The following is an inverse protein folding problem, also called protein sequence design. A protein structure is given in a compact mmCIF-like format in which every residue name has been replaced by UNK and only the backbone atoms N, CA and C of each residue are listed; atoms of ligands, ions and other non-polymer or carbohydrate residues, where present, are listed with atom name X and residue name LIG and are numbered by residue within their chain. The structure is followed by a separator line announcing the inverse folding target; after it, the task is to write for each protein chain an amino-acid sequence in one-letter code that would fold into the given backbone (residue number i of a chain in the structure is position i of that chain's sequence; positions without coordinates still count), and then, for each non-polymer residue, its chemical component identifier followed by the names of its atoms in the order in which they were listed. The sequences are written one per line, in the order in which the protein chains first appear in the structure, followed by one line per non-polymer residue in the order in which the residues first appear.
data_IF_229248347269
#
_entry.id   IF_229248347269
#
_cell.length_a   1.000
_cell.length_b   1.000
_cell.length_c   1.000
_cell.angle_alpha   90.00
_cell.angle_beta   90.00
_cell.angle_gamma   90.00
#
_symmetry.space_group_name_H-M   'P 1'
#
loop_
_entity.id
_entity.type
_entity.pdbx_description
1 polymer ?
#
# COMPACT_ATOMS: atom_id res chain seq x y z
N UNK A 1 -12.74 -10.70 1.81
CA UNK A 1 -13.01 -9.35 0.39
C UNK A 1 -13.07 -9.89 -0.46
N UNK A 2 -14.62 -8.82 -1.64
CA UNK A 2 -15.16 -8.70 -2.38
C UNK A 2 -14.08 -8.83 -3.49
N UNK A 3 -13.01 -8.49 -3.63
CA UNK A 3 -12.06 -7.98 -4.86
C UNK A 3 -13.20 -6.97 -5.98
N UNK A 4 -14.23 -6.40 -5.45
CA UNK A 4 -14.71 -5.42 -5.92
C UNK A 4 -14.15 -4.16 -6.22
N UNK A 5 -14.68 -3.66 -7.19
CA UNK A 5 -14.28 -1.75 -6.62
C UNK A 5 -15.01 -1.04 -5.64
N UNK A 6 -14.43 -0.64 -4.90
CA UNK A 6 -14.75 0.19 -3.98
C UNK A 6 -15.17 1.41 -4.25
N UNK A 7 -15.29 2.44 -5.25
CA UNK A 7 -15.65 3.36 -5.75
C UNK A 7 -15.97 3.65 -7.03
N UNK A 8 -16.55 4.77 -7.97
CA UNK A 8 -17.12 4.58 -9.08
C UNK A 8 -16.03 5.30 -9.83
N UNK A 9 -15.02 5.96 -8.92
CA UNK A 9 -14.42 6.91 -9.83
C UNK A 9 -12.84 5.89 -9.94
N UNK A 10 -11.74 6.48 -10.60
CA UNK A 10 -10.74 6.62 -10.48
C UNK A 10 -10.00 6.21 -9.24
N UNK A 11 -9.52 5.93 -8.69
CA UNK A 11 -8.61 5.76 -7.35
C UNK A 11 -7.19 5.16 -7.77
N UNK A 12 -6.33 5.61 -8.34
CA UNK A 12 -4.91 5.46 -8.36
C UNK A 12 -4.50 5.46 -7.07
N UNK A 13 -2.98 4.26 -7.05
CA UNK A 13 -2.32 4.40 -6.07
C UNK A 13 -2.55 4.91 -4.60
N UNK A 14 -4.02 3.77 -4.34
CA UNK A 14 -4.69 4.17 -3.26
C UNK A 14 -4.19 3.65 -2.08
N UNK A 15 -4.27 4.97 -1.42
CA UNK A 15 -3.73 4.65 0.32
C UNK A 15 -4.56 5.06 1.45
N UNK A 16 -5.01 3.96 2.22
CA UNK A 16 -5.87 3.53 3.25
C UNK A 16 -5.58 3.24 4.28
N UNK A 17 -6.13 4.17 5.55
CA UNK A 17 -5.94 3.93 6.93
C UNK A 17 -7.17 3.65 7.60
N UNK A 18 -7.03 2.88 8.62
CA UNK A 18 -8.02 2.91 9.77
C UNK A 18 -7.78 3.59 10.93
N UNK A 19 -8.74 4.37 11.18
CA UNK A 19 -8.37 5.23 13.16
C UNK A 19 -10.28 5.91 13.03
N UNK A 20 -10.35 6.31 14.33
CA UNK A 20 -11.70 6.41 14.64
C UNK A 20 -12.64 5.47 14.31
N UNK A 21 -12.37 4.43 14.68
CA UNK A 21 -13.75 3.24 13.88
C UNK A 21 -13.91 3.71 12.66
N UNK A 22 -13.14 4.90 11.37
CA UNK A 22 -13.61 4.75 10.21
C UNK A 22 -12.40 4.37 9.69
N UNK A 23 -12.67 4.50 8.13
CA UNK A 23 -11.50 4.13 6.86
C UNK A 23 -11.19 5.53 6.14
N UNK A 24 -9.95 5.83 5.89
CA UNK A 24 -9.39 6.75 4.98
C UNK A 24 -8.84 6.59 4.03
N UNK A 25 -9.47 6.91 3.21
CA UNK A 25 -9.09 7.09 1.81
C UNK A 25 -8.08 8.00 1.16
N UNK A 26 -6.83 8.12 0.58
CA UNK A 26 -6.27 9.02 -0.53
C UNK A 26 -5.74 8.30 -1.45
N UNK A 27 -5.44 9.12 -2.84
CA UNK A 27 -5.37 8.67 -4.19
C UNK A 27 -5.11 9.49 -4.75
N UNK A 28 -4.15 8.96 -5.94
CA UNK A 28 -3.96 10.46 -7.02
C UNK A 28 -5.18 10.84 -7.95
N UNK A 29 -5.29 12.17 -7.46
CA UNK A 29 -6.03 13.09 -8.48
C UNK A 29 -5.16 14.10 -9.56
N UNK A 30 -3.84 14.43 -9.33
CA UNK A 30 -3.22 15.10 -10.00
C UNK A 30 -2.93 16.42 -9.70
N UNK A 31 -4.27 16.97 -9.80
CA UNK A 31 -4.23 18.65 -9.04
C UNK A 31 -4.60 18.15 -7.70
N UNK A 32 -4.69 17.85 -6.56
CA UNK A 32 -5.30 18.28 -5.91
C UNK A 32 -5.05 17.05 -4.26
N UNK A 33 -5.36 16.71 -3.09
CA UNK A 33 -5.30 16.21 -2.34
C UNK A 33 -6.44 15.78 -1.75
N UNK A 34 -7.41 14.64 -1.70
CA UNK A 34 -9.02 14.48 -1.36
C UNK A 34 -8.43 13.18 -0.37
N UNK A 35 -9.34 13.64 0.99
CA UNK A 35 -9.69 12.88 2.01
C UNK A 35 -10.58 12.18 1.72
N UNK A 36 -11.05 10.79 1.47
CA UNK A 36 -12.03 10.40 1.30
C UNK A 36 -12.97 9.43 2.87
N UNK A 37 -13.61 9.41 3.53
CA UNK A 37 -13.81 8.44 4.65
C UNK A 37 -15.29 7.60 4.45
N UNK A 38 -15.13 6.67 5.02
CA UNK A 38 -16.20 5.75 4.97
C UNK A 38 -16.31 4.53 6.39
N UNK A 39 -17.38 4.17 6.67
CA UNK A 39 -17.22 3.36 8.13
C UNK A 39 -17.01 1.38 7.29
N UNK A 40 -17.20 1.66 5.80
CA UNK A 40 -16.91 0.32 5.27
C UNK A 40 -15.58 0.41 4.40
N UNK A 41 -14.55 -0.45 4.26
CA UNK A 41 -13.43 -0.46 3.40
C UNK A 41 -13.62 -0.97 2.31
N UNK A 42 -15.03 -1.93 2.15
CA UNK A 42 -14.95 -2.22 0.27
C UNK A 42 -16.14 -0.84 -0.42
N UNK A 43 -16.58 -0.01 0.47
CA UNK A 43 -17.46 0.68 -0.46
C UNK A 43 -16.84 2.24 0.83
N UNK A 44 -16.86 3.03 -0.76
CA UNK A 44 -16.66 4.56 -1.13
C UNK A 44 -17.51 5.26 -1.78
N UNK A 45 -18.40 4.82 -2.39
CA UNK A 45 -19.80 5.46 -3.09
C UNK A 45 -20.31 6.36 -2.73
N UNK A 46 -20.92 6.51 -1.24
CA UNK A 46 -21.63 7.48 -0.64
C UNK A 46 -20.53 7.79 0.78
N UNK A 47 -19.35 7.81 0.17
CA UNK A 47 -18.25 8.64 1.58
C UNK A 47 -18.54 10.26 1.58
N UNK A 48 -18.02 10.70 2.85
CA UNK A 48 -17.74 12.08 2.87
C UNK A 48 -16.15 12.36 2.25
N UNK A 49 -16.15 13.77 1.41
CA UNK A 49 -14.99 13.80 1.05
C UNK A 49 -14.49 15.10 1.48
N UNK A 50 -13.18 15.49 1.74
CA UNK A 50 -12.69 16.90 1.82
C UNK A 50 -11.66 16.72 0.64
N UNK A 51 -11.36 18.26 0.24
CA UNK A 51 -9.97 18.78 -0.25
C UNK A 51 -9.26 18.88 0.84
N UNK A 52 -8.29 18.20 0.85
CA UNK A 52 -7.03 18.47 1.89
C UNK A 52 -6.24 19.57 1.69
N UNK A 53 -6.07 19.68 0.39
CA UNK A 53 -4.94 20.57 -0.18
C UNK A 53 -5.08 20.68 -1.63
N UNK A 54 -5.21 22.06 -2.33
CA UNK A 54 -5.09 22.11 -3.88
C UNK A 54 -4.31 23.42 -4.04
N UNK A 55 -3.23 23.48 -4.92
CA UNK A 55 -2.46 24.57 -5.28
C UNK A 55 -3.01 25.89 -5.32
N UNK A 56 -2.25 26.89 -4.59
CA UNK A 56 -3.72 28.36 -5.10
C UNK A 56 -3.04 28.21 -6.55
N UNK A 57 -4.14 29.31 -7.08
CA UNK A 57 -3.66 29.42 -8.62
C UNK A 57 -2.78 30.55 -8.88
N UNK A 58 -1.95 30.70 -9.98
CA UNK A 58 -0.48 30.93 -9.83
C UNK A 58 0.48 30.69 -9.26
N UNK A 59 0.51 29.54 -8.14
CA UNK A 59 1.79 29.21 -7.20
C UNK A 59 2.76 28.13 -8.01
N UNK A 60 4.25 28.95 -8.23
CA UNK A 60 5.14 28.21 -8.88
C UNK A 60 5.62 26.64 -9.36
N UNK A 61 4.74 26.42 -7.70
CA UNK A 61 5.79 25.24 -7.38
C UNK A 61 5.87 23.40 -7.43
N UNK A 62 4.14 23.05 -7.88
CA UNK A 62 3.58 21.79 -7.78
C UNK A 62 2.65 21.40 -9.27
N UNK A 63 3.18 20.74 -10.17
CA UNK A 63 2.36 19.77 -10.51
C UNK A 63 2.41 18.60 -10.54
N UNK A 64 1.43 17.58 -11.15
CA UNK A 64 1.36 16.29 -11.07
C UNK A 64 1.76 15.77 -10.05
N UNK A 65 0.53 16.36 -9.57
CA UNK A 65 -0.01 15.68 -8.03
C UNK A 65 -0.01 14.11 -7.59
N UNK A 66 1.06 13.16 -7.22
CA UNK A 66 0.78 11.51 -7.17
C UNK A 66 0.75 11.04 -5.63
N UNK A 67 0.18 9.47 -5.87
CA UNK A 67 0.69 8.99 -4.01
C UNK A 67 0.29 9.53 -2.89
N UNK A 68 -0.36 10.38 -2.43
CA UNK A 68 -0.42 10.81 -1.35
C UNK A 68 -0.76 10.12 -0.16
N UNK A 69 0.20 9.92 0.76
CA UNK A 69 -0.26 8.97 1.64
C UNK A 69 -0.51 9.64 2.98
N UNK A 70 -1.47 9.44 3.68
CA UNK A 70 -1.79 9.76 5.30
C UNK A 70 -1.34 9.13 6.15
N UNK A 71 -0.59 9.48 7.19
CA UNK A 71 -0.21 8.76 8.08
C UNK A 71 -0.51 10.01 9.80
N UNK A 72 -0.38 9.08 10.60
CA UNK A 72 -0.35 9.76 11.92
C UNK A 72 0.71 9.19 12.69
N UNK A 73 1.80 10.65 12.81
CA UNK A 73 3.39 10.47 13.35
C UNK A 73 3.32 11.48 13.95
N UNK A 74 3.97 11.28 15.73
CA UNK A 74 4.14 12.43 16.60
C UNK A 74 3.45 13.30 16.94
N UNK A 75 1.76 12.31 17.20
CA UNK A 75 0.34 12.94 17.37
C UNK A 75 -0.11 14.02 16.49
N UNK A 76 0.68 14.13 15.22
CA UNK A 76 -0.03 14.46 14.39
C UNK A 76 -0.71 13.86 13.01
N UNK A 77 -1.24 14.34 12.01
CA UNK A 77 -1.88 13.98 10.18
C UNK A 77 -0.73 14.46 9.65
N UNK A 78 -0.08 13.39 9.25
CA UNK A 78 0.73 14.04 7.75
C UNK A 78 0.25 13.21 6.66
N UNK A 79 0.28 14.08 5.53
CA UNK A 79 0.06 13.71 4.20
C UNK A 79 1.36 13.48 3.38
N UNK A 80 2.22 12.37 2.57
CA UNK A 80 3.19 12.37 2.40
C UNK A 80 3.22 12.18 0.59
N UNK A 81 3.30 12.87 -0.42
CA UNK A 81 3.30 12.85 -1.73
C UNK A 81 4.19 13.76 -2.22
N UNK A 82 4.02 13.35 -4.20
CA UNK A 82 4.83 14.20 -4.42
C UNK A 82 4.73 14.98 -5.66
N UNK A 83 5.16 16.02 -6.74
CA UNK A 83 5.02 16.65 -7.41
C UNK A 83 6.13 17.48 -8.37
N UNK A 84 5.75 17.70 -9.59
CA UNK A 84 6.65 18.00 -10.19
C UNK A 84 7.06 19.66 -10.09
N UNK A 85 7.82 20.60 -10.28
CA UNK A 85 8.05 21.61 -10.98
C UNK A 85 6.97 22.56 -12.38
N UNK A 86 5.84 22.47 -12.10
CA UNK A 86 5.48 22.81 -13.61
C UNK A 86 6.58 23.28 -14.62
N UNK A 87 7.62 24.00 -14.79
CA UNK A 87 7.86 24.14 -15.76
C UNK A 87 9.14 22.71 -16.45
N UNK A 88 9.62 22.38 -15.76
CA UNK A 88 10.81 21.34 -15.50
C UNK A 88 9.56 20.03 -15.95
N UNK A 89 8.46 19.74 -15.33
CA UNK A 89 7.46 17.98 -14.95
C UNK A 89 8.27 17.18 -14.84
N UNK A 90 8.58 16.01 -15.41
CA UNK A 90 8.56 14.98 -14.78
C UNK A 90 10.23 14.60 -13.95
N UNK A 91 11.12 15.09 -14.60
CA UNK A 91 12.70 15.02 -14.13
C UNK A 91 12.63 16.04 -12.59
N UNK A 92 11.51 17.07 -11.94
CA UNK A 92 11.54 17.47 -11.03
C UNK A 92 10.82 16.73 -10.07
N UNK A 93 10.12 15.79 -10.34
CA UNK A 93 9.27 15.16 -9.18
C UNK A 93 10.25 15.02 -7.57
N UNK A 94 9.54 15.61 -6.80
CA UNK A 94 9.92 15.24 -5.33
C UNK A 94 8.93 15.14 -4.27
N UNK A 95 9.38 14.53 -3.75
CA UNK A 95 8.51 14.23 -2.06
C UNK A 95 8.16 15.29 -1.31
N UNK A 96 6.63 16.08 -1.34
CA UNK A 96 6.45 17.04 -0.56
C UNK A 96 5.28 16.75 0.67
N UNK A 97 5.53 17.62 1.61
CA UNK A 97 4.44 16.92 2.83
C UNK A 97 3.58 18.10 2.97
N UNK A 98 2.38 17.66 3.63
CA UNK A 98 1.67 18.43 4.46
C UNK A 98 1.19 18.03 5.77
N UNK A 99 0.78 18.93 6.67
CA UNK A 99 0.78 18.68 8.25
C UNK A 99 -0.54 19.09 8.22
N UNK A 100 -1.60 18.36 9.18
CA UNK A 100 -2.64 18.59 9.76
C UNK A 100 -2.81 19.81 11.07
N UNK A 101 -3.49 20.63 11.79
CA UNK A 101 -3.28 21.15 13.20
C UNK A 101 -4.08 20.09 13.79
N UNK A 102 -5.22 19.73 13.02
CA UNK A 102 -5.89 19.03 13.95
C UNK A 102 -6.20 17.74 13.87
N UNK A 103 -6.61 16.78 14.98
CA UNK A 103 -6.68 15.62 15.23
C UNK A 103 -7.72 14.82 14.46
N UNK A 104 -8.83 15.62 13.88
CA UNK A 104 -9.64 14.90 12.47
C UNK A 104 -9.26 15.19 11.50
N UNK A 105 -8.50 14.30 10.40
CA UNK A 105 -7.86 14.56 8.63
C UNK A 105 -8.93 14.63 8.20
N UNK A 106 -10.11 15.01 8.56
CA UNK A 106 -11.55 15.65 8.10
C UNK A 106 -11.81 17.04 7.61
N UNK A 107 -10.93 17.60 8.86
CA UNK A 107 -11.03 18.71 8.90
C UNK A 107 -10.89 19.60 7.96
N UNK A 108 -11.68 20.50 7.29
CA UNK A 108 -11.13 21.26 6.23
C UNK A 108 -9.74 22.61 6.36
N UNK A 109 -9.27 23.02 5.71
CA UNK A 109 -8.35 24.11 6.47
C UNK A 109 -7.19 23.70 7.26
N UNK A 110 -7.62 22.68 7.75
CA UNK A 110 -6.30 22.36 9.34
C UNK A 110 -4.98 22.10 8.23
N UNK A 111 -5.27 21.74 7.12
CA UNK A 111 -3.82 21.46 6.57
C UNK A 111 -3.04 22.14 6.11
N UNK A 112 -1.65 22.25 6.37
CA UNK A 112 -0.74 23.07 6.04
C UNK A 112 0.49 22.36 5.07
N UNK A 113 0.72 23.08 3.92
CA UNK A 113 1.69 22.35 3.19
C UNK A 113 3.08 23.12 3.77
N UNK A 114 4.06 21.88 3.47
CA UNK A 114 5.50 22.10 4.16
C UNK A 114 6.54 22.48 3.01
N UNK A 115 6.56 21.93 1.96
CA UNK A 115 7.08 22.15 0.89
C UNK A 115 7.91 20.57 0.35
N UNK A 116 8.60 20.61 -0.18
CA UNK A 116 9.82 19.30 -0.14
C UNK A 116 10.37 18.93 1.05
N UNK A 117 10.36 17.69 1.48
CA UNK A 117 11.00 16.60 2.71
C UNK A 117 12.08 17.17 2.82
N UNK A 118 12.67 17.57 3.52
CA UNK A 118 14.36 18.37 3.64
C UNK A 118 15.42 17.19 4.09
N UNK A 119 16.56 17.07 4.05
CA UNK A 119 17.57 16.39 3.88
C UNK A 119 17.53 14.87 2.60
N UNK A 120 16.70 15.04 1.87
CA UNK A 120 16.75 13.84 0.81
C UNK A 120 17.81 14.86 -0.16
N UNK A 121 18.44 13.36 -1.35
CA UNK A 121 19.17 14.00 -1.94
C UNK A 121 18.47 14.80 -2.83
N UNK A 122 19.26 15.56 -3.93
CA UNK A 122 18.53 16.43 -5.04
C UNK A 122 18.78 15.48 -6.27
N UNK A 123 17.55 14.50 -6.50
CA UNK A 123 17.21 13.72 -7.45
C UNK A 123 15.80 13.26 -7.58
N UNK A 124 15.35 12.86 -8.78
CA UNK A 124 13.62 12.55 -8.65
C UNK A 124 13.30 11.48 -7.71
N UNK A 125 12.49 11.73 -6.96
CA UNK A 125 11.88 10.78 -6.01
C UNK A 125 10.49 11.12 -6.01
N UNK A 126 9.35 9.68 -5.87
CA UNK A 126 7.95 9.82 -5.69
C UNK A 126 7.63 8.42 -4.61
N UNK A 127 6.81 8.65 -4.66
CA UNK A 127 5.89 7.55 -3.88
C UNK A 127 6.78 7.13 -2.53
N UNK A 128 6.56 8.04 -1.46
CA UNK A 128 7.63 8.09 0.05
C UNK A 128 6.14 7.53 0.60
N UNK A 129 6.62 6.23 1.26
CA UNK A 129 5.70 5.76 2.62
C UNK A 129 7.12 5.99 4.25
N UNK A 130 6.35 6.17 4.69
CA UNK A 130 6.88 6.24 6.28
C UNK A 130 6.76 4.94 7.53
N UNK A 131 7.60 4.61 8.02
CA UNK A 131 7.17 3.47 8.92
C UNK A 131 7.95 3.76 9.68
N UNK A 132 7.98 3.37 11.14
CA UNK A 132 8.66 2.89 12.54
C UNK A 132 8.91 1.63 12.36
N UNK A 133 10.08 1.74 12.89
CA UNK A 133 10.48 0.64 13.08
C UNK A 133 11.06 -0.06 14.23
N UNK A 134 10.21 -0.95 14.76
CA UNK A 134 10.37 -1.09 16.27
C UNK A 134 11.99 -1.71 17.03
N UNK A 135 12.44 -2.76 16.20
CA UNK A 135 13.53 -3.12 16.27
C UNK A 135 14.99 -2.15 16.65
N UNK A 136 14.70 -0.94 16.01
CA UNK A 136 16.03 0.07 15.76
C UNK A 136 15.02 1.31 16.34
N UNK A 137 14.13 1.30 16.78
CA UNK A 137 13.24 2.64 17.65
C UNK A 137 13.30 3.50 16.69
N UNK A 138 13.32 3.65 15.51
CA UNK A 138 13.75 4.95 14.84
C UNK A 138 12.33 4.99 13.51
N UNK A 139 12.56 6.10 12.63
CA UNK A 139 11.74 6.12 12.09
C UNK A 139 12.94 5.96 10.79
N UNK A 140 11.84 5.49 9.61
CA UNK A 140 12.61 5.78 8.51
C UNK A 140 11.71 5.99 7.03
N UNK A 141 12.26 6.94 6.10
CA UNK A 141 11.19 6.66 4.77
C UNK A 141 11.87 6.01 3.64
N UNK A 142 11.10 5.03 3.30
CA UNK A 142 11.19 4.51 1.93
C UNK A 142 10.84 5.08 0.50
N UNK A 143 11.21 5.03 -0.70
CA UNK A 143 10.75 5.75 -2.10
C UNK A 143 10.94 4.99 -2.85
N UNK A 144 10.75 5.99 -4.04
CA UNK A 144 11.05 5.35 -5.23
C UNK A 144 12.14 6.19 -6.06
N UNK A 145 12.82 6.02 -6.35
CA UNK A 145 14.09 7.20 -6.92
C UNK A 145 14.66 6.95 -8.31
N UNK A 146 14.90 7.61 -8.86
CA UNK A 146 16.09 7.36 -10.13
C UNK A 146 17.10 7.12 -9.48
N UNK A 147 18.40 6.30 -9.90
CA UNK A 147 19.74 6.39 -9.20
C UNK A 147 20.54 7.33 -9.36
N UNK A 148 21.58 7.49 -8.47
CA UNK A 148 21.88 9.06 -7.94
C UNK A 148 22.89 9.34 -9.00
N UNK A 149 22.05 10.47 -9.74
CA UNK A 149 22.75 11.14 -11.14
C UNK A 149 22.57 10.65 -12.46
N UNK A 150 21.85 9.42 -12.24
CA UNK A 150 20.81 8.55 -13.70
C UNK A 150 19.52 10.03 -13.64
N UNK A 151 19.44 10.35 -14.87
CA UNK A 151 18.41 11.37 -15.63
C UNK A 151 17.81 11.20 -16.69
N UNK A 152 18.20 9.49 -16.73
CA UNK A 152 17.33 9.05 -17.82
C UNK A 152 15.97 8.57 -18.29
N UNK A 153 15.55 8.70 -17.07
CA UNK A 153 14.04 8.28 -16.86
C UNK A 153 13.65 6.70 -17.34
N UNK A 154 14.54 5.91 -17.18
CA UNK A 154 14.92 4.31 -17.63
C UNK A 154 14.92 3.24 -16.04
N UNK A 155 15.38 3.86 -15.39
CA UNK A 155 15.66 3.28 -14.10
C UNK A 155 14.85 3.37 -12.73
N UNK A 156 14.02 3.19 -11.81
CA UNK A 156 13.51 3.52 -10.29
C UNK A 156 14.01 2.56 -9.65
N UNK A 157 14.51 2.49 -8.38
CA UNK A 157 15.18 1.86 -7.09
C UNK A 157 14.53 2.08 -6.34
N UNK A 158 14.02 1.18 -4.87
CA UNK A 158 14.00 1.56 -3.88
C UNK A 158 14.89 2.05 -2.90
N UNK A 159 14.99 2.98 -2.19
CA UNK A 159 16.11 3.94 -1.00
C UNK A 159 15.02 3.72 -0.61
N UNK A 160 15.93 3.74 1.14
CA UNK A 160 15.72 3.90 2.43
C UNK A 160 16.35 4.87 2.92
N UNK A 161 16.08 6.06 3.76
CA UNK A 161 16.45 7.10 4.69
C UNK A 161 15.81 6.55 6.38
N UNK A 162 16.91 7.53 6.91
CA UNK A 162 16.23 7.38 8.39
C UNK A 162 16.05 8.51 8.58
N UNK A 163 14.83 8.68 9.53
CA UNK A 163 14.20 10.53 9.68
C UNK A 163 14.72 10.57 10.97
N UNK A 164 14.77 11.84 11.07
CA UNK A 164 15.37 12.83 12.57
C UNK A 164 13.81 12.86 12.94
N UNK A 165 13.02 13.25 12.14
CA UNK A 165 11.74 13.89 12.37
C UNK A 165 10.56 13.64 10.98
N UNK A 166 8.88 13.56 11.34
CA UNK A 166 8.60 13.08 9.99
C UNK A 166 8.81 14.27 9.39
N UNK A 167 9.17 15.50 9.23
CA UNK A 167 9.51 16.49 8.11
C UNK A 167 10.78 16.45 7.83
N UNK A 168 11.91 15.77 7.83
CA UNK A 168 13.26 15.62 8.16
C UNK A 168 13.94 14.80 7.95
N UNK A 169 14.55 14.00 7.11
CA UNK A 169 15.74 13.05 6.63
C UNK A 169 17.12 13.56 7.02
N UNK A 170 17.80 11.87 7.09
CA UNK A 170 18.92 12.13 7.56
C UNK A 170 19.75 11.93 6.43
N UNK A 171 20.72 12.94 5.27
CA UNK A 171 20.81 12.35 4.29
C UNK A 171 21.90 11.19 4.19
N UNK A 172 23.14 11.46 5.12
CA UNK A 172 24.06 10.74 5.78
C UNK A 172 23.69 9.03 5.49
N UNK A 173 22.79 8.59 6.06
CA UNK A 173 21.92 7.57 5.95
C UNK A 173 21.28 6.56 4.63
N UNK A 174 21.41 7.57 3.57
CA UNK A 174 20.63 7.25 2.31
C UNK A 174 21.23 5.56 1.97
N UNK A 175 20.34 4.75 1.64
CA UNK A 175 21.01 3.24 0.96
C UNK A 175 19.75 2.94 -0.12
N UNK A 176 20.51 2.54 -0.96
CA UNK A 176 19.51 1.49 -2.15
C UNK A 176 19.21 0.06 -1.53
N UNK A 177 17.81 -0.27 -1.62
CA UNK A 177 17.63 -1.07 -0.66
C UNK A 177 17.10 -2.42 -1.74
N UNK A 178 16.82 -1.87 -2.96
CA UNK A 178 16.15 -2.64 -4.29
C UNK A 178 16.48 -1.82 -5.36
N UNK A 179 17.01 -2.92 -6.44
CA UNK A 179 17.55 -2.81 -7.91
C UNK A 179 16.14 -3.26 -8.62
N UNK A 180 15.63 -2.56 -9.61
CA UNK A 180 14.43 -3.43 -10.76
C UNK A 180 16.10 -3.98 -11.81
N UNK A 181 15.78 -5.42 -11.45
CA UNK A 181 17.13 -5.95 -12.12
C UNK A 181 16.38 -7.82 -12.73
N UNK A 182 15.25 -7.80 -11.94
CA UNK A 182 14.91 -9.16 -12.68
C UNK A 182 13.65 -8.26 -14.18
N UNK A 183 13.89 -9.82 -14.65
CA UNK A 183 13.16 -9.70 -16.10
C UNK A 183 11.65 -9.24 -15.67
N UNK A 184 10.91 -9.46 -14.79
CA UNK A 184 9.49 -9.41 -14.57
C UNK A 184 8.87 -7.82 -13.70
N UNK A 185 10.48 -7.55 -13.77
CA UNK A 185 10.16 -5.68 -12.83
C UNK A 185 10.21 -4.74 -13.90
N UNK A 186 10.53 -5.24 -15.48
CA UNK A 186 11.30 -3.92 -16.58
C UNK A 186 10.07 -4.47 -17.28
N UNK A 187 9.73 -3.56 -18.28
CA UNK A 187 9.22 -2.81 -18.78
C UNK A 187 9.65 -3.21 -20.26
N UNK A 188 8.94 -2.57 -21.46
CA UNK A 188 8.81 -1.97 -22.32
C UNK A 188 10.42 -2.70 -23.01
N UNK A 189 10.08 -4.52 -23.12
CA UNK A 189 11.57 -5.43 -23.39
C UNK A 189 12.53 -5.22 -22.54
N UNK A 190 12.51 -5.08 -21.42
CA UNK A 190 13.68 -4.72 -20.45
C UNK A 190 14.02 -3.79 -20.23
N UNK A 191 13.35 -2.54 -21.07
CA UNK A 191 14.32 -1.18 -21.04
C UNK A 191 14.53 -0.60 -19.91
N UNK A 192 13.13 -0.21 -19.38
CA UNK A 192 12.48 0.52 -18.72
C UNK A 192 12.56 -0.73 -17.07
N UNK A 193 13.31 -0.08 -15.95
CA UNK A 193 13.02 -1.07 -14.81
C UNK A 193 12.35 -0.15 -13.50
N UNK A 194 11.11 -0.51 -12.94
CA UNK A 194 10.69 -0.22 -12.19
C UNK A 194 10.45 -1.07 -10.67
N UNK A 195 10.87 0.12 -9.69
CA UNK A 195 10.32 -0.69 -7.99
C UNK A 195 9.88 0.44 -7.30
N UNK A 196 8.64 0.73 -7.70
CA UNK A 196 7.93 2.10 -7.13
C UNK A 196 6.59 1.53 -6.52
N UNK A 197 6.12 2.24 -5.50
CA UNK A 197 5.22 2.36 -4.46
C UNK A 197 5.45 1.42 -2.90
N UNK A 198 6.44 1.66 -2.45
CA UNK A 198 6.50 1.02 -1.53
C UNK A 198 5.46 0.91 -0.16
N UNK A 199 5.71 -0.19 0.70
CA UNK A 199 4.48 -0.38 1.55
C UNK A 199 4.96 -1.11 2.71
N UNK A 200 5.07 -0.35 3.98
CA UNK A 200 5.99 -1.12 4.73
C UNK A 200 4.75 -2.33 5.24
N UNK A 201 4.88 -3.55 5.72
CA UNK A 201 4.55 -4.69 6.64
C UNK A 201 5.64 -5.08 7.61
N UNK A 202 4.89 -5.76 9.11
CA UNK A 202 4.82 -6.33 10.25
C UNK A 202 3.83 -7.27 10.62
N UNK A 203 4.26 -8.40 9.80
CA UNK A 203 3.30 -9.96 10.28
C UNK A 203 4.09 -10.79 11.10
N UNK A 204 3.32 -11.92 10.90
CA UNK A 204 4.11 -13.06 11.64
C UNK A 204 4.31 -13.52 10.15
N UNK A 205 5.66 -13.69 10.34
CA UNK A 205 6.94 -14.82 9.03
C UNK A 205 7.34 -13.56 7.99
N UNK A 206 6.91 -12.42 8.07
CA UNK A 206 7.47 -11.54 7.37
C UNK A 206 7.31 -9.88 7.92
N UNK A 207 8.38 -9.21 7.68
CA UNK A 207 8.80 -7.96 8.10
C UNK A 207 9.63 -7.02 6.84
N UNK A 208 9.10 -5.97 6.17
CA UNK A 208 9.40 -5.94 4.84
C UNK A 208 8.64 -5.02 4.00
N UNK A 209 9.26 -4.65 3.08
CA UNK A 209 8.68 -3.42 1.90
C UNK A 209 7.84 -4.54 0.72
N UNK A 210 6.52 -4.24 0.67
CA UNK A 210 5.68 -4.71 -0.64
C UNK A 210 5.82 -3.44 -1.42
N UNK A 211 6.33 -3.40 -2.65
CA UNK A 211 6.42 -2.83 -3.59
C UNK A 211 6.09 -3.11 -5.26
N UNK A 212 5.71 -2.20 -5.98
CA UNK A 212 5.53 -2.57 -7.54
C UNK A 212 6.04 -2.15 -8.07
N UNK A 213 6.18 -3.56 -9.42
CA UNK A 213 7.01 -3.17 -10.31
C UNK A 213 6.58 -3.49 -11.87
N UNK A 214 7.39 -3.64 -12.97
CA UNK A 214 6.77 -3.47 -13.83
C UNK A 214 6.47 -1.63 -14.53
N UNK A 215 6.00 -1.48 -15.36
CA UNK A 215 5.52 -0.52 -16.08
C UNK A 215 4.28 0.15 -15.00
N UNK A 216 3.89 1.10 -14.77
CA UNK A 216 2.75 1.34 -14.06
C UNK A 216 1.44 1.63 -15.56
N UNK A 217 2.28 1.71 -16.89
CA UNK A 217 1.31 2.12 -17.71
C UNK A 217 1.22 0.30 -18.76
N UNK A 218 1.44 -0.42 -17.82
CA UNK A 218 1.01 -1.87 -18.24
C UNK A 218 0.14 -2.35 -17.60
N UNK A 219 -0.19 -3.77 -18.51
CA UNK A 219 -1.50 -4.53 -17.67
C UNK A 219 -0.55 -5.31 -16.89
N UNK A 220 0.97 -5.96 -16.86
CA UNK A 220 1.62 -6.40 -16.57
C UNK A 220 2.40 -5.72 -14.82
N UNK A 221 1.74 -4.65 -14.50
CA UNK A 221 2.30 -4.10 -13.08
C UNK A 221 1.96 -4.89 -12.36
N UNK A 222 2.41 -4.78 -11.40
CA UNK A 222 2.46 -5.91 -10.36
C UNK A 222 2.95 -5.97 -9.05
N UNK A 223 2.77 -6.70 -7.47
CA UNK A 223 3.08 -6.49 -6.73
C UNK A 223 4.65 -7.36 -6.36
N UNK A 224 5.83 -6.80 -5.49
CA UNK A 224 6.39 -7.49 -5.39
C UNK A 224 6.92 -7.52 -3.78
N UNK A 225 7.87 -8.79 -3.17
CA UNK A 225 8.24 -8.30 -1.79
C UNK A 225 9.60 -8.06 -1.85
N UNK A 226 10.46 -7.18 -0.86
CA UNK A 226 11.84 -7.27 -0.38
C UNK A 226 11.46 -6.85 1.40
N UNK A 227 11.81 -8.60 1.72
CA UNK A 227 11.72 -8.93 3.20
C UNK A 227 12.90 -7.97 4.09
N UNK A 228 13.10 -7.88 5.27
CA UNK A 228 14.31 -7.16 5.66
C UNK A 228 14.86 -8.63 6.56
N UNK A 229 15.58 -8.98 6.69
CA UNK A 229 16.53 -10.45 7.38
C UNK A 229 17.69 -9.97 7.91
N UNK A 230 18.15 -8.61 7.84
CA UNK A 230 19.68 -8.52 8.85
C UNK A 230 18.96 -7.72 9.78
N UNK A 231 19.99 -7.35 10.64
CA UNK A 231 19.32 -6.35 11.78
C UNK A 231 19.75 -4.94 11.27
N UNK A 232 20.48 -4.35 10.44
CA UNK A 232 20.65 -3.04 10.14
C UNK A 232 19.79 -2.55 8.92
N UNK A 233 18.85 -2.00 8.35
CA UNK A 233 18.19 -2.18 7.79
C UNK A 233 18.46 -0.68 6.69
N UNK A 234 19.31 -0.27 6.78
CA UNK A 234 20.34 0.73 6.29
C UNK A 234 21.49 0.19 5.54
N UNK A 235 21.39 -1.05 5.31
CA UNK A 235 22.06 -1.98 4.49
C UNK A 235 21.22 -3.03 3.35
N UNK A 236 22.05 -2.76 2.32
CA UNK A 236 21.09 -3.47 1.34
C UNK A 236 21.37 -4.95 1.74
N UNK A 237 22.47 -5.44 2.05
CA UNK A 237 22.43 -7.04 2.44
C UNK A 237 21.84 -7.54 3.46
N UNK A 238 20.61 -6.41 4.06
CA UNK A 238 20.17 -7.06 4.93
C UNK A 238 18.58 -7.07 4.53
N UNK A 239 18.35 -7.01 3.11
CA UNK A 239 17.38 -6.86 2.47
C UNK A 239 17.05 -8.45 1.73
N UNK A 240 16.13 -8.86 1.69
CA UNK A 240 16.19 -9.90 0.42
C UNK A 240 15.04 -9.86 -0.30
N UNK A 241 15.19 -10.00 -1.74
CA UNK A 241 14.48 -9.49 -2.93
C UNK A 241 13.50 -10.63 -2.85
N UNK A 242 12.52 -11.51 -2.75
CA UNK A 242 11.49 -11.99 -3.51
C UNK A 242 11.43 -12.83 -5.28
N UNK A 243 12.13 -13.79 -5.44
CA UNK A 243 12.13 -14.29 -6.90
C UNK A 243 11.18 -13.91 -7.80
N UNK A 244 10.06 -13.93 -6.82
CA UNK A 244 8.82 -13.83 -7.82
C UNK A 244 7.90 -12.94 -7.36
N UNK A 245 6.85 -12.33 -7.99
CA UNK A 245 5.83 -11.51 -7.41
C UNK A 245 5.01 -12.12 -6.59
N UNK A 246 4.18 -10.94 -5.38
CA UNK A 246 3.09 -11.37 -4.96
C UNK A 246 1.68 -11.46 -5.50
N UNK A 247 1.32 -10.53 -6.81
CA UNK A 247 -0.17 -10.57 -7.18
C UNK A 247 0.55 -10.04 -8.41
N UNK A 248 -0.15 -10.70 -9.40
CA UNK A 248 -0.19 -10.46 -10.79
C UNK A 248 -1.58 -10.88 -11.18
N UNK A 249 -1.33 -10.07 -12.51
CA UNK A 249 -2.76 -10.09 -13.62
C UNK A 249 -2.92 -11.57 -13.93
N UNK A 250 -3.79 -12.07 -14.55
CA UNK A 250 -3.88 -13.34 -15.71
C UNK A 250 -4.46 -12.96 -16.69
N UNK A 251 -4.15 -12.87 -18.22
CA UNK A 251 -5.47 -11.98 -19.19
C UNK A 251 -5.92 -13.46 -19.96
N UNK A 252 -5.66 -14.70 -19.51
CA UNK A 252 -6.58 -15.81 -19.47
C UNK A 252 -8.03 -15.77 -18.49
N UNK A 253 -8.00 -15.07 -17.31
CA UNK A 253 -9.57 -14.82 -16.71
C UNK A 253 -9.57 -13.58 -16.77
N UNK A 254 -9.31 -13.03 -17.60
CA UNK A 254 -10.42 -11.44 -18.29
C UNK A 254 -9.81 -10.59 -16.94
N UNK A 255 -9.16 -10.56 -16.45
CA UNK A 255 -8.73 -9.13 -15.58
C UNK A 255 -9.38 -9.49 -13.95
N UNK A 256 -9.31 -8.15 -13.04
CA UNK A 256 -8.51 -7.38 -13.72
C UNK A 256 -6.65 -7.70 -13.96
N UNK A 257 -6.47 -6.02 -13.90
CA UNK A 257 -5.07 -6.04 -15.31
C UNK A 257 -4.08 -5.03 -14.26
N UNK A 258 -3.24 -5.20 -14.15
CA UNK A 258 -1.84 -4.23 -13.97
C UNK A 258 -2.17 -3.83 -11.98
N UNK A 259 -2.56 -5.23 -11.30
CA UNK A 259 -2.58 -4.73 -9.89
C UNK A 259 -1.09 -3.90 -8.99
N UNK A 260 -0.97 -2.84 -8.68
CA UNK A 260 0.30 -2.35 -8.17
C UNK A 260 -0.33 -1.20 -7.20
N UNK A 261 0.59 -0.32 -6.39
CA UNK A 261 0.48 0.39 -5.42
C UNK A 261 -0.26 0.32 -4.56
N UNK A 262 0.14 -0.75 -3.53
CA UNK A 262 -0.94 -0.99 -2.56
C UNK A 262 -0.96 -0.58 -1.21
N UNK A 263 -1.64 -0.21 -0.48
CA UNK A 263 -1.43 0.34 0.97
C UNK A 263 -2.28 -1.24 1.70
N UNK A 264 -1.60 -1.14 3.52
CA UNK A 264 -2.04 -2.37 3.71
C UNK A 264 -2.65 -2.23 5.51
N UNK A 265 -3.93 -2.92 5.65
CA UNK A 265 -4.73 -2.74 6.95
C UNK A 265 -4.42 -3.88 7.48
N UNK A 266 -4.22 -4.21 8.44
CA UNK A 266 -3.61 -5.45 9.46
C UNK A 266 -5.10 -5.66 10.10
N UNK A 267 -5.62 -7.47 9.72
CA UNK A 267 -7.04 -7.70 9.79
C UNK A 267 -6.99 -7.35 11.92
N UNK A 268 -8.35 -6.88 11.80
CA UNK A 268 -8.17 -6.76 13.69
C UNK A 268 -8.33 -7.62 14.77
N UNK A 269 -9.06 -9.43 13.53
CA UNK A 269 -9.11 -10.82 14.22
C UNK A 269 -7.82 -11.55 15.27
N UNK A 270 -6.74 -10.89 14.41
CA UNK A 270 -5.20 -11.20 14.84
C UNK A 270 -4.90 -12.81 14.44
N UNK A 271 -5.40 -12.95 13.38
CA UNK A 271 -5.28 -13.95 12.58
C UNK A 271 -3.94 -13.80 11.50
N UNK A 272 -3.19 -12.65 11.58
CA UNK A 272 -1.74 -12.64 10.83
C UNK A 272 -2.62 -12.00 9.46
N UNK A 273 -3.53 -12.01 9.18
CA UNK A 273 -4.26 -11.27 7.97
C UNK A 273 -3.66 -10.03 7.92
N UNK A 274 -3.45 -9.64 6.27
CA UNK A 274 -3.92 -8.16 5.92
C UNK A 274 -4.50 -8.10 4.95
N UNK A 275 -5.43 -7.00 4.93
CA UNK A 275 -6.41 -6.51 3.86
C UNK A 275 -5.12 -5.68 2.79
N UNK A 276 -5.21 -5.91 1.55
CA UNK A 276 -4.29 -5.38 0.72
C UNK A 276 -5.30 -4.28 -0.48
N UNK A 277 -5.14 -2.97 -0.54
CA UNK A 277 -5.66 -2.29 -1.01
C UNK A 277 -5.09 -1.71 -2.29
N UNK A 278 -5.58 -1.69 -3.36
CA UNK A 278 -4.36 -1.93 -4.59
C UNK A 278 -5.27 -1.06 -5.52
N UNK A 279 -4.51 -0.82 -6.82
CA UNK A 279 -5.48 -0.27 -7.76
C UNK A 279 -5.13 -1.55 -8.96
N UNK A 280 -6.59 -1.65 -9.78
CA UNK A 280 -6.20 -2.35 -11.16
C UNK A 280 -6.84 -1.60 -12.20
N UNK A 281 -6.59 -1.53 -13.43
CA UNK A 281 -7.40 -1.54 -14.73
C UNK A 281 -8.54 -2.51 -14.89
N UNK A 282 -9.31 -2.34 -14.99
CA UNK A 282 -11.40 -2.99 -16.01
C UNK A 282 -10.52 -3.98 -17.08
N UNK A 283 -9.90 -3.17 -17.75
CA UNK A 283 -9.88 -3.98 -18.95
C UNK A 283 -8.00 -3.60 -19.57
N UNK A 284 -7.60 -4.53 -20.22
CA UNK A 284 -6.29 -5.00 -20.97
C UNK A 284 -6.04 -3.51 -21.63
N UNK A 285 -4.75 -3.24 -21.37
CA UNK A 285 -4.13 -1.63 -22.28
C UNK A 285 -4.86 -0.27 -21.94
N UNK A 286 -5.43 -0.41 -20.61
CA UNK A 286 -6.17 1.14 -20.53
C UNK A 286 -5.04 2.06 -19.78
N UNK A 287 -3.81 1.12 -19.60
CA UNK A 287 -2.46 2.26 -19.35
C UNK A 287 -2.40 2.83 -18.00
N UNK A 288 -2.69 4.61 -17.73
CA UNK A 288 -3.01 4.93 -16.71
C UNK A 288 -4.41 5.36 -16.34
N UNK A 289 -5.23 4.77 -17.41
CA UNK A 289 -6.50 5.41 -17.18
C UNK A 289 -7.12 3.86 -16.28
N UNK A 290 -8.46 4.62 -15.88
CA UNK A 290 -9.68 3.67 -15.23
C UNK A 290 -8.63 2.75 -14.31
N UNK A 291 -7.91 3.16 -13.65
CA UNK A 291 -7.55 2.18 -11.97
C UNK A 291 -7.85 2.75 -11.14
N UNK A 292 -8.92 1.62 -10.91
CA UNK A 292 -9.44 1.37 -9.56
C UNK A 292 -9.12 0.74 -8.36
N UNK A 293 -9.83 0.79 -7.38
CA UNK A 293 -9.24 0.49 -6.00
C UNK A 293 -10.08 -0.65 -5.85
N UNK A 294 -8.97 -1.82 -5.41
CA UNK A 294 -9.84 -2.89 -4.91
C UNK A 294 -9.28 -3.26 -3.78
N UNK A 295 -9.81 -4.20 -2.82
CA UNK A 295 -9.76 -5.12 -1.57
C UNK A 295 -9.03 -6.77 -1.66
N UNK A 296 -8.47 -7.56 -1.00
CA UNK A 296 -7.96 -8.31 -1.34
C UNK A 296 -7.54 -8.65 0.20
N UNK A 297 -7.92 -10.34 0.66
CA UNK A 297 -7.42 -10.33 1.77
C UNK A 297 -5.93 -11.35 1.50
N UNK A 298 -4.53 -11.37 2.14
CA UNK A 298 -3.71 -11.70 2.19
C UNK A 298 -3.59 -12.48 3.64
N UNK A 299 -3.13 -13.90 4.01
CA UNK A 299 -2.68 -14.42 4.97
C UNK A 299 -1.39 -14.60 4.84
N UNK A 300 -0.24 -14.76 5.60
CA UNK A 300 0.65 -14.87 5.99
C UNK A 300 1.30 -15.93 5.30
N UNK A 301 0.97 -17.29 4.77
CA UNK A 301 1.40 -18.04 3.74
C UNK A 301 1.61 -17.39 2.49
N UNK A 302 1.68 -16.31 2.26
CA UNK A 302 1.35 -15.68 0.61
C UNK A 302 2.77 -15.01 1.13
N UNK A 303 3.19 -14.80 1.80
CA UNK A 303 4.32 -13.74 2.17
C UNK A 303 6.07 -14.45 1.90
N UNK A 304 5.54 -16.12 2.05
CA UNK A 304 6.55 -16.88 2.44
C UNK A 304 7.51 -16.87 1.41
N UNK A 305 8.84 -16.77 1.30
CA UNK A 305 9.54 -16.69 -0.06
C UNK A 305 9.80 -17.55 -1.48
N UNK A 306 8.78 -18.84 -1.23
CA UNK A 306 8.42 -19.71 -1.51
C UNK A 306 7.18 -19.76 -2.29
N UNK A 307 6.19 -19.03 -2.08
CA UNK A 307 5.00 -18.95 -2.11
C UNK A 307 4.32 -18.65 -3.61
N UNK A 308 3.77 -19.05 -4.20
CA UNK A 308 3.63 -18.85 -5.77
C UNK A 308 2.85 -17.43 -5.75
N UNK A 309 3.00 -16.54 -6.92
CA UNK A 309 2.15 -15.19 -6.90
C UNK A 309 0.11 -15.51 -6.83
N UNK A 310 0.02 -14.58 -6.27
CA UNK A 310 -1.57 -14.58 -6.52
C UNK A 310 -2.11 -14.09 -7.51
N UNK A 311 -2.88 -14.45 -7.87
CA UNK A 311 -3.50 -13.74 -9.24
C UNK A 311 -4.85 -12.83 -8.92
N UNK A 312 -4.91 -12.13 -8.97
CA UNK A 312 -5.66 -11.10 -9.01
C UNK A 312 -7.21 -11.31 -9.32
N UNK A 313 -7.49 -11.94 -10.47
CA UNK A 313 -8.94 -12.52 -10.81
C UNK A 313 -9.44 -13.80 -9.83
N UNK A 314 -8.51 -14.69 -9.22
CA UNK A 314 -8.85 -15.53 -8.48
C UNK A 314 -9.21 -15.53 -7.36
N UNK A 315 -9.34 -14.09 -6.62
CA UNK A 315 -9.89 -13.52 -5.38
C UNK A 315 -11.57 -13.76 -5.29
N UNK A 316 -11.38 -13.50 -6.70
CA UNK A 316 -13.26 -13.57 -6.73
C UNK A 316 -14.02 -14.58 -6.68
N UNK A 317 -13.67 -15.79 -5.94
CA UNK A 317 -14.00 -17.11 -6.41
C UNK A 317 -14.03 -17.35 -4.82
N UNK A 318 -13.59 -17.34 -3.20
CA UNK A 318 -13.23 -18.17 -2.67
C UNK A 318 -12.48 -19.51 -2.67
N UNK A 319 -12.19 -19.87 -4.62
CA UNK A 319 -11.11 -21.02 -4.45
C UNK A 319 -9.57 -21.15 -4.25
N UNK A 320 -9.30 -20.86 -2.88
CA UNK A 320 -7.79 -21.59 -3.28
C UNK A 320 -7.87 -22.90 -1.79
N UNK A 321 -7.86 -23.27 -2.41
CA UNK A 321 -7.22 -24.87 -1.83
C UNK A 321 -6.22 -24.93 -1.52
N UNK A 322 -5.37 -24.95 -0.49
CA UNK A 322 -3.97 -24.96 -0.32
C UNK A 322 -3.50 -26.31 -0.34
N UNK A 323 -2.44 -26.09 -0.77
CA UNK A 323 -1.48 -26.96 -1.36
C UNK A 323 -0.87 -28.46 -0.68
N UNK A 324 -0.77 -29.80 -1.55
CA UNK A 324 -0.17 -30.59 -0.94
C UNK A 324 -1.02 -30.97 0.62
N UNK A 325 -2.26 -32.17 0.27
CA UNK A 325 -2.05 -33.37 1.28
C UNK A 325 -1.20 -34.18 0.99
N UNK A 326 -0.26 -34.56 1.98
CA UNK A 326 0.35 -35.54 1.86
C UNK A 326 -0.51 -37.09 2.36
N UNK A 327 -0.53 -37.98 1.44
CA UNK A 327 -1.31 -38.96 1.77
C UNK A 327 -0.76 -40.08 2.17
N UNK A 328 -1.26 -40.22 3.73
CA UNK A 328 -1.46 -41.66 4.36
C UNK A 328 -2.71 -42.06 4.35
N UNK A 329 -2.35 -43.63 4.26
CA UNK A 329 -3.33 -44.80 4.52
C UNK A 329 -3.98 -45.08 5.25
N UNK A 330 -5.06 -45.09 5.15
CA UNK A 330 -5.74 -46.62 6.46
C UNK A 330 -7.69 -46.13 6.46
N UNK A 331 -8.10 -46.71 6.15
CA UNK A 331 -9.12 -47.77 6.32
C UNK A 331 -10.53 -46.72 7.00
N UNK A 332 -11.85 -47.28 6.31
CA UNK A 332 -13.09 -48.00 6.30
C UNK A 332 -13.96 -47.27 7.01
N UNK A 333 -14.89 -47.35 6.72
CA UNK A 333 -16.38 -47.54 6.69
C UNK A 333 -17.18 -46.27 7.32
N UNK A 334 -18.16 -45.68 7.32
CA UNK A 334 -19.63 -46.00 6.72
C UNK A 334 -20.26 -44.78 7.36
N UNK A 335 -21.71 -44.96 6.37
CA UNK A 335 -23.09 -44.62 6.93
C UNK A 335 -23.52 -43.35 7.07
N UNK A 336 -23.94 -41.98 6.30
CA UNK A 336 -25.40 -41.80 5.56
C UNK A 336 -26.13 -41.20 7.22
N UNK A 337 -26.72 -39.89 7.13
CA UNK A 337 -28.01 -39.80 7.41
C UNK A 337 -28.84 -40.14 8.64
N UNK A 338 -28.60 -39.19 9.78
CA UNK A 338 -30.26 -38.66 10.19
C UNK A 338 -30.43 -37.78 10.74
N UNK A 339 -31.56 -37.21 10.04
CA UNK A 339 -32.01 -35.55 10.61
C UNK A 339 -32.50 -35.42 12.04
N UNK A 340 -32.56 -34.46 12.87
CA UNK A 340 -33.48 -33.90 13.87
C UNK A 340 -33.02 -33.13 14.63
N UNK A 341 -33.98 -32.22 14.69
CA UNK A 341 -34.69 -31.46 15.88
C UNK A 341 -34.05 -29.92 15.86
N UNK A 342 -35.01 -28.59 15.48
CA UNK A 342 -35.05 -27.63 15.83
C UNK A 342 -34.51 -27.32 17.70
N UNK A 343 -33.95 -26.01 17.94
CA UNK A 343 -34.53 -25.58 19.12
C UNK A 343 -34.19 -23.94 18.91
N UNK A 344 -35.10 -23.01 19.30
CA UNK A 344 -35.55 -21.47 19.41
C UNK A 344 -34.40 -20.91 20.79
N UNK A 345 -34.18 -19.84 20.39
CA UNK A 345 -33.67 -18.68 21.69
C UNK A 345 -32.54 -18.40 21.64
N UNK A 346 -32.27 -17.33 21.76
CA UNK A 346 -31.33 -16.66 22.47
C UNK A 346 -30.73 -15.32 21.49
N UNK A 347 -31.66 -13.94 22.18
CA UNK A 347 -30.96 -12.66 21.60
C UNK A 347 -30.22 -12.56 22.33
N UNK A 348 -29.18 -12.53 21.53
CA UNK A 348 -27.35 -11.71 21.91
C UNK A 348 -27.18 -10.63 21.10
N UNK A 349 -27.12 -9.79 21.83
CA UNK A 349 -26.66 -8.55 21.43
C UNK A 349 -25.53 -8.60 20.75
N UNK A 350 -25.28 -8.60 18.94
CA UNK A 350 -24.12 -8.35 18.05
C UNK A 350 -23.68 -7.41 18.28
N UNK A 351 -22.58 -7.00 19.49
CA UNK A 351 -21.74 -5.50 19.36
C UNK A 351 -20.93 -5.94 17.95
N UNK A 352 -21.39 -4.71 16.97
CA UNK A 352 -21.01 -4.54 15.98
C UNK A 352 -19.39 -4.61 15.35
N UNK A 353 -19.25 -4.91 14.32
CA UNK A 353 -17.28 -4.99 14.06
C UNK A 353 -16.82 -3.80 14.55
N UNK A 354 -17.65 -2.65 14.66
CA UNK A 354 -17.14 -1.30 14.68
C UNK A 354 -16.63 -1.22 16.30
N UNK A 355 -17.97 -1.90 17.03
CA UNK A 355 -17.58 -1.95 18.62
C UNK A 355 -15.95 -2.95 18.89
N UNK A 356 -16.20 -3.56 18.17
CA UNK A 356 -14.74 -4.43 18.29
C UNK A 356 -13.18 -4.00 18.15
N UNK A 357 -13.37 -3.14 17.10
CA UNK A 357 -12.37 -2.35 16.42
C UNK A 357 -12.27 -0.61 17.25
N UNK A 358 -13.08 -0.03 18.08
CA UNK A 358 -12.93 0.77 18.96
C UNK A 358 -12.77 0.65 20.03
N UNK A 359 -12.96 -0.67 20.56
CA UNK A 359 -12.39 -0.87 22.29
C UNK A 359 -10.71 -1.59 21.71
N UNK A 360 -10.11 -2.21 21.07
CA UNK A 360 -8.64 -2.96 20.58
C UNK A 360 -7.95 -1.48 20.72
N UNK A 361 -8.26 -0.41 19.39
CA UNK A 361 -7.51 0.20 18.97
C UNK A 361 -7.34 1.48 20.04
N UNK A 362 -8.31 2.03 20.92
CA UNK A 362 -8.23 2.29 22.03
C UNK A 362 -7.09 2.03 23.22
N UNK A 363 -7.00 0.22 23.25
CA UNK A 363 -5.64 0.43 24.37
C UNK A 363 -5.02 0.20 23.74
N UNK A 364 -4.74 -0.45 22.20
CA UNK A 364 -3.24 0.20 21.67
C UNK A 364 -2.68 1.67 21.54
N UNK A 365 -3.44 2.32 21.20
CA UNK A 365 -2.85 3.63 21.79
C UNK A 365 -2.60 4.19 22.84
N UNK A 366 -2.98 3.58 24.15
CA UNK A 366 -2.97 4.07 25.59
C UNK A 366 -1.47 2.94 25.92
N UNK A 367 -1.26 2.16 25.03
CA UNK A 367 -0.20 1.28 25.32
C UNK A 367 1.44 2.43 24.62
N UNK A 368 1.10 3.54 23.77
CA UNK A 368 2.19 4.00 23.06
C UNK A 368 2.24 5.55 23.57
N UNK A 369 2.45 5.94 24.44
CA UNK A 369 2.62 7.20 25.30
C UNK A 369 4.25 7.36 25.20
#
# INVERSE_FOLDING_TARGET
MSNQTIADADTPDPWMVAAHNRFYLTFTCGDRIEIWMSHDMENFRNCKKIIAWKPPPATPWVADIWAPELHYLNRRWYIYFCGAHPEIGNPSHRTLLLRSRSQDPMETGAWEFLGQMKGLPDHWNIDATVFYLQRTQKLYCCYSGWPLGDHSDRQQDLFLIELESPEVARPATLTCISRAELPWERADGGTHGVNEGPTFINIPGFQGIIYSANGSWTSDYRLALLQLVGDDPLKESSWRKRPTPLLVSDRAKGGPFGPGHASFIPSPYGDGRVYCIYHATEHEGQGWNNRKARVLSFGPEHFHPNSQPMCCALSVSGQWSGGASVSSAGGLAGNMFQQGSQSQHGHGQRASLIDKIGGKILRKLKEYI
#
